data_IF_535669972729
#
_entry.id   IF_535669972729
#
_cell.length_a   1.000
_cell.length_b   1.000
_cell.length_c   1.000
_cell.angle_alpha   90.00
_cell.angle_beta   90.00
_cell.angle_gamma   90.00
#
_symmetry.space_group_name_H-M   'P 1'
#
loop_
_entity.id
_entity.type
_entity.pdbx_description
1 polymer ?
#
# COMPACT_ATOMS: atom_id res chain seq x y z
N UNK A 1 -10.46 0.50 -21.37
CA UNK A 1 -10.98 1.10 -20.33
C UNK A 1 -10.98 0.25 -18.84
N UNK A 2 -9.98 0.92 -17.87
CA UNK A 2 -9.71 -0.03 -16.61
C UNK A 2 -10.91 0.57 -16.28
N UNK A 3 -11.67 -0.67 -15.51
CA UNK A 3 -12.66 -0.54 -14.24
C UNK A 3 -12.53 -1.35 -12.98
N UNK A 4 -13.16 -0.88 -12.35
CA UNK A 4 -13.11 -1.87 -10.79
C UNK A 4 -14.40 -2.10 -10.50
N UNK A 5 -14.74 -3.55 -10.84
CA UNK A 5 -15.27 -4.30 -10.33
C UNK A 5 -16.10 -4.29 -8.79
N UNK A 6 -17.44 -3.39 -8.71
CA UNK A 6 -17.93 -3.63 -7.08
C UNK A 6 -18.38 -5.17 -7.09
N UNK A 7 -17.61 -5.63 -6.26
CA UNK A 7 -18.04 -7.13 -5.57
C UNK A 7 -18.83 -6.99 -3.95
N UNK A 8 -20.13 -7.50 -3.98
CA UNK A 8 -20.61 -7.54 -2.79
C UNK A 8 -20.63 -8.95 -1.92
N UNK A 9 -21.19 -9.61 -0.51
CA UNK A 9 -21.17 -11.10 -0.18
C UNK A 9 -21.76 -11.89 -1.55
N UNK A 10 -23.16 -11.33 -1.99
CA UNK A 10 -23.70 -12.44 -2.77
C UNK A 10 -23.48 -12.66 -4.16
N UNK A 11 -22.19 -11.71 -4.53
CA UNK A 11 -21.34 -12.18 -5.59
C UNK A 11 -20.09 -12.88 -5.41
N UNK A 12 -19.57 -12.81 -4.11
CA UNK A 12 -18.25 -13.71 -3.75
C UNK A 12 -18.66 -15.06 -3.54
N UNK A 13 -20.12 -15.41 -3.17
CA UNK A 13 -20.59 -16.95 -3.09
C UNK A 13 -20.96 -17.13 -4.08
N UNK A 14 -21.48 -16.18 -5.55
CA UNK A 14 -21.01 -16.77 -6.44
C UNK A 14 -19.96 -17.18 -7.58
N UNK A 15 -19.25 -16.62 -7.35
CA UNK A 15 -17.72 -16.44 -7.78
C UNK A 15 -16.80 -17.37 -7.40
N UNK A 16 -16.88 -18.18 -6.60
CA UNK A 16 -16.29 -19.44 -6.32
C UNK A 16 -15.02 -18.84 -5.63
N UNK A 17 -14.77 -17.38 -5.31
CA UNK A 17 -13.31 -16.91 -5.16
C UNK A 17 -12.38 -17.49 -3.96
N UNK A 18 -11.11 -18.12 -4.15
CA UNK A 18 -10.68 -18.37 -3.50
C UNK A 18 -10.09 -17.64 -1.74
N UNK A 19 -10.01 -18.17 -0.93
CA UNK A 19 -9.35 -17.57 0.63
C UNK A 19 -7.84 -17.43 0.09
N UNK A 20 -7.79 -16.31 0.05
CA UNK A 20 -6.34 -15.37 -0.10
C UNK A 20 -5.30 -16.23 1.05
N UNK A 21 -4.17 -16.89 0.19
CA UNK A 21 -2.92 -16.96 1.66
C UNK A 21 -1.82 -16.26 1.13
N UNK A 22 -0.74 -16.06 1.89
CA UNK A 22 0.33 -15.84 1.80
C UNK A 22 1.23 -17.15 1.31
N UNK A 23 2.14 -16.46 0.29
CA UNK A 23 3.84 -17.88 0.26
C UNK A 23 4.11 -17.71 1.09
N UNK A 24 4.41 -16.80 1.65
CA UNK A 24 5.61 -16.63 2.50
C UNK A 24 5.07 -16.80 4.15
N UNK A 25 4.18 -17.54 4.28
CA UNK A 25 3.37 -17.89 5.45
C UNK A 25 4.35 -18.13 6.91
N UNK A 26 5.33 -18.64 6.84
CA UNK A 26 6.23 -18.87 7.55
C UNK A 26 7.19 -17.70 7.76
N UNK A 27 7.67 -17.10 7.01
CA UNK A 27 8.30 -15.59 7.26
C UNK A 27 7.53 -14.64 7.87
N UNK A 28 6.07 -14.37 7.36
CA UNK A 28 5.32 -13.52 8.28
C UNK A 28 5.13 -13.82 9.09
N UNK A 29 4.80 -15.46 9.67
CA UNK A 29 3.83 -15.15 10.49
C UNK A 29 5.25 -15.10 12.39
N UNK A 30 6.74 -15.39 11.77
CA UNK A 30 7.24 -15.09 12.93
C UNK A 30 7.74 -13.89 13.45
N UNK A 31 7.24 -12.29 12.14
CA UNK A 31 7.21 -11.30 12.78
C UNK A 31 5.90 -10.56 13.45
N UNK A 32 4.87 -11.34 12.33
CA UNK A 32 3.63 -10.19 12.31
C UNK A 32 2.84 -9.69 13.44
N UNK A 33 3.06 -11.00 14.75
CA UNK A 33 2.27 -10.97 16.17
C UNK A 33 3.04 -9.65 16.78
N UNK A 34 4.18 -9.54 16.53
CA UNK A 34 5.49 -8.96 17.46
C UNK A 34 5.29 -6.94 16.71
N UNK A 35 4.66 -7.24 15.50
CA UNK A 35 4.74 -6.01 14.92
C UNK A 35 3.56 -5.49 15.19
N UNK A 36 2.36 -6.00 15.18
CA UNK A 36 0.91 -5.97 15.24
C UNK A 36 0.56 -4.87 17.11
N UNK A 37 1.65 -5.63 18.19
CA UNK A 37 1.44 -5.42 19.42
C UNK A 37 2.24 -4.07 19.89
N UNK A 38 3.35 -4.05 18.59
CA UNK A 38 4.22 -3.06 19.24
C UNK A 38 4.18 -1.45 18.57
N UNK A 39 2.31 -1.50 18.58
CA UNK A 39 1.74 -0.31 18.08
C UNK A 39 0.43 0.22 18.48
N UNK A 40 0.28 1.18 19.03
CA UNK A 40 -1.04 1.84 19.28
C UNK A 40 -1.96 2.19 18.29
N UNK A 41 -1.85 1.39 17.05
CA UNK A 41 -2.75 1.61 15.81
C UNK A 41 -3.52 0.75 15.42
N UNK A 42 -3.13 -0.55 16.04
CA UNK A 42 -4.09 -1.75 15.84
C UNK A 42 -5.69 -1.53 15.90
N UNK A 43 -6.36 -1.82 15.03
CA UNK A 43 -7.74 -1.71 15.42
C UNK A 43 -7.98 -2.61 16.97
N UNK A 44 -7.07 -3.13 17.70
CA UNK A 44 -7.06 -3.67 19.30
C UNK A 44 -6.82 -2.54 19.72
N UNK A 45 -5.80 -1.68 19.23
CA UNK A 45 -5.72 -0.64 20.52
C UNK A 45 -6.93 0.95 19.82
N UNK A 46 -7.20 0.47 19.02
CA UNK A 46 -8.36 1.52 18.64
C UNK A 46 -9.66 1.86 19.40
N UNK A 47 -9.58 -0.12 19.93
CA UNK A 47 -10.68 -0.50 21.19
C UNK A 47 -10.13 -0.04 22.33
N UNK A 48 -9.62 0.95 23.02
CA UNK A 48 -9.38 1.03 24.61
C UNK A 48 -11.11 1.63 25.01
N UNK A 49 -12.21 1.13 23.97
CA UNK A 49 -13.25 1.82 24.71
C UNK A 49 -14.19 0.49 24.94
N UNK A 50 -13.88 -1.05 25.04
CA UNK A 50 -13.60 -1.86 26.65
C UNK A 50 -13.51 -3.22 25.67
N UNK A 51 -12.54 -4.15 26.19
CA UNK A 51 -12.31 -5.13 26.31
C UNK A 51 -13.16 -6.54 25.56
N UNK A 52 -13.96 -6.70 26.41
CA UNK A 52 -15.40 -7.20 25.93
C UNK A 52 -16.24 -7.14 24.68
N UNK A 53 -16.17 -5.71 24.26
CA UNK A 53 -16.73 -5.40 22.78
C UNK A 53 -16.06 -5.49 21.61
N UNK A 54 -14.77 -5.68 21.69
CA UNK A 54 -13.62 -5.94 20.99
C UNK A 54 -13.99 -7.50 19.75
N UNK A 55 -13.99 -8.12 20.73
CA UNK A 55 -14.47 -10.05 19.75
C UNK A 55 -16.14 -9.97 19.12
N UNK A 56 -17.23 -9.15 19.81
CA UNK A 56 -18.53 -9.38 19.54
C UNK A 56 -18.42 -8.11 18.03
N UNK A 57 -17.51 -7.34 18.30
CA UNK A 57 -17.15 -6.20 16.76
C UNK A 57 -16.43 -6.92 15.74
N UNK A 58 -15.28 -7.21 15.81
CA UNK A 58 -15.04 -8.51 14.94
C UNK A 58 -15.95 -9.98 14.65
N UNK A 59 -16.47 -10.05 15.37
CA UNK A 59 -17.64 -10.96 14.96
C UNK A 59 -19.00 -10.42 14.13
N UNK A 60 -19.52 -9.42 14.42
CA UNK A 60 -20.36 -8.12 13.85
C UNK A 60 -19.76 -7.74 12.23
N UNK A 61 -19.17 -7.20 12.14
CA UNK A 61 -18.30 -6.20 11.21
C UNK A 61 -17.45 -7.97 10.92
N UNK A 62 -18.79 -8.35 9.50
CA UNK A 62 -18.28 -9.34 8.82
C UNK A 62 -17.46 -9.11 7.71
N UNK A 63 -15.94 -8.63 8.02
CA UNK A 63 -15.35 -8.00 7.15
C UNK A 63 -14.36 -9.30 6.20
N UNK A 64 -14.93 -8.67 5.14
CA UNK A 64 -14.30 -9.03 3.96
C UNK A 64 -13.82 -8.38 3.38
N UNK A 65 -12.36 -8.44 2.64
CA UNK A 65 -11.97 -7.52 1.75
C UNK A 65 -11.09 -8.18 0.41
N UNK A 66 -11.44 -7.62 -0.85
CA UNK A 66 -10.75 -7.96 -1.92
C UNK A 66 -9.46 -7.85 -2.17
N UNK A 67 -8.58 -8.14 -2.30
CA UNK A 67 -7.08 -8.35 -3.12
C UNK A 67 -7.61 -8.00 -4.73
N UNK A 68 -7.33 -7.32 -5.39
CA UNK A 68 -7.30 -7.37 -6.85
C UNK A 68 -5.59 -6.77 -7.20
N UNK A 69 -4.82 -8.02 -7.91
CA UNK A 69 -3.53 -8.01 -8.04
C UNK A 69 -3.70 -7.61 -9.96
N UNK A 70 -3.56 -6.94 -10.23
CA UNK A 70 -2.63 -6.65 -12.41
C UNK A 70 -1.42 -6.79 -12.54
N UNK A 71 -1.51 -7.75 -13.35
CA UNK A 71 0.33 -8.38 -13.60
C UNK A 71 0.67 -7.19 -14.58
N UNK A 72 -0.37 -6.47 -15.57
CA UNK A 72 0.11 -5.29 -16.64
C UNK A 72 0.26 -3.91 -16.11
N UNK A 73 0.87 -3.19 -16.47
CA UNK A 73 0.94 -1.78 -16.41
C UNK A 73 -0.57 -1.31 -16.63
N UNK A 74 -0.97 -0.37 -15.99
CA UNK A 74 -1.63 0.36 -15.85
C UNK A 74 -1.62 2.17 -16.39
N UNK A 75 -2.68 2.19 -17.46
CA UNK A 75 -2.93 3.92 -17.55
C UNK A 75 -3.14 4.38 -16.17
N UNK A 76 -2.78 5.45 -15.71
CA UNK A 76 -2.70 5.89 -14.31
C UNK A 76 -4.51 7.05 -14.59
N UNK A 77 -4.61 7.55 -15.36
CA UNK A 77 -5.92 8.09 -15.82
C UNK A 77 -6.93 7.12 -15.58
N UNK A 78 -6.66 6.28 -16.69
CA UNK A 78 -7.69 5.31 -16.20
C UNK A 78 -8.31 4.61 -14.59
N UNK A 79 -7.10 4.23 -13.96
CA UNK A 79 -7.17 3.60 -12.75
C UNK A 79 -7.61 4.94 -11.52
N UNK A 80 -7.17 6.07 -12.42
CA UNK A 80 -7.54 7.10 -11.24
C UNK A 80 -9.34 8.02 -11.38
N UNK A 81 -9.18 7.12 -12.77
CA UNK A 81 -10.49 7.91 -13.06
C UNK A 81 -12.12 6.57 -12.75
N UNK A 82 -11.36 5.26 -12.53
CA UNK A 82 -12.09 4.17 -11.71
C UNK A 82 -11.83 3.93 -10.33
N UNK A 83 -11.28 4.64 -9.72
CA UNK A 83 -11.00 4.52 -8.18
C UNK A 83 -12.09 6.08 -7.49
N UNK A 84 -12.48 6.95 -8.70
CA UNK A 84 -13.56 7.54 -8.13
C UNK A 84 -14.57 7.23 -8.53
N UNK A 85 -15.04 6.51 -9.63
CA UNK A 85 -15.64 5.55 -9.68
C UNK A 85 -16.54 5.15 -8.94
N UNK A 86 -15.95 3.86 -8.36
CA UNK A 86 -15.81 3.03 -7.15
C UNK A 86 -16.02 3.60 -6.20
N UNK A 87 -15.82 5.04 -6.01
CA UNK A 87 -15.75 5.38 -4.66
C UNK A 87 -17.04 5.87 -4.22
N UNK A 88 -17.43 6.58 -5.07
CA UNK A 88 -18.92 7.49 -5.56
C UNK A 88 -20.08 6.39 -5.83
N UNK A 89 -19.97 5.03 -6.84
CA UNK A 89 -20.87 4.36 -6.81
C UNK A 89 -20.95 3.18 -5.71
N UNK A 90 -20.11 2.65 -4.57
CA UNK A 90 -20.31 1.97 -4.03
C UNK A 90 -21.08 2.22 -2.90
N UNK A 91 -22.21 0.77 -2.69
CA UNK A 91 -23.22 0.67 -1.41
C UNK A 91 -22.74 0.40 -0.78
N UNK A 92 -23.23 0.49 0.64
CA UNK A 92 -23.64 -0.25 2.12
C UNK A 92 -22.45 -1.72 1.59
N UNK A 93 -23.22 -2.34 0.57
CA UNK A 93 -22.58 -3.89 0.53
C UNK A 93 -21.37 -4.09 -0.10
N UNK A 94 -21.07 -3.39 -0.97
CA UNK A 94 -19.48 -3.20 -2.10
C UNK A 94 -18.34 -3.23 -0.61
N UNK A 95 -18.16 -4.51 -1.15
CA UNK A 95 -16.35 -4.90 0.25
C UNK A 95 -15.17 -3.89 -0.13
N UNK A 96 -14.65 -3.35 0.29
CA UNK A 96 -13.45 -2.80 0.67
C UNK A 96 -12.39 -3.98 -0.39
N UNK A 97 -11.96 -3.08 -1.16
CA UNK A 97 -10.65 -3.89 -2.10
C UNK A 97 -8.94 -2.79 -1.75
N UNK A 98 -8.31 -4.11 -1.92
CA UNK A 98 -7.06 -3.66 -1.87
C UNK A 98 -6.32 -3.59 -3.29
N UNK A 99 -5.99 -2.49 -4.39
CA UNK A 99 -5.44 -2.76 -5.51
C UNK A 99 -3.99 -2.60 -5.91
N UNK A 100 -3.33 -3.72 -6.15
CA UNK A 100 -2.08 -4.19 -6.24
C UNK A 100 -1.79 -3.69 -8.01
N UNK A 101 -0.80 -2.67 -8.51
CA UNK A 101 -1.12 -2.69 -9.70
C UNK A 101 0.79 -2.16 -10.04
N UNK A 102 1.05 -1.42 -11.11
CA UNK A 102 2.22 -1.03 -11.34
C UNK A 102 1.48 0.37 -13.05
N UNK A 103 2.29 1.37 -13.00
CA UNK A 103 1.78 2.26 -13.88
C UNK A 103 2.85 2.04 -15.20
N UNK A 104 2.26 3.01 -16.24
CA UNK A 104 2.77 3.33 -17.15
C UNK A 104 4.04 5.12 -16.67
N UNK A 105 4.80 5.22 -17.15
CA UNK A 105 5.65 6.46 -16.88
C UNK A 105 4.85 7.77 -16.54
N UNK A 106 4.38 8.31 -15.16
CA UNK A 106 3.73 9.26 -15.45
C UNK A 106 4.51 10.07 -13.98
N UNK A 107 4.23 11.32 -14.36
CA UNK A 107 4.16 12.50 -13.40
C UNK A 107 3.05 13.21 -12.43
N UNK A 108 2.91 12.70 -11.44
CA UNK A 108 1.40 13.44 -10.95
C UNK A 108 1.65 14.05 -9.44
N UNK A 109 0.61 15.45 -9.78
CA UNK A 109 0.79 16.04 -9.33
C UNK A 109 -0.34 16.87 -8.10
N UNK A 110 0.17 16.05 -7.03
CA UNK A 110 -1.31 16.39 -6.05
C UNK A 110 -1.91 18.15 -5.73
N UNK A 111 -2.92 18.31 -4.66
CA UNK A 111 -3.75 19.42 -4.89
C UNK A 111 -2.94 20.51 -3.99
N UNK A 112 -1.64 19.91 -3.57
CA UNK A 112 -0.87 21.25 -2.86
C UNK A 112 0.20 21.00 -3.60
N UNK A 113 -0.05 20.67 -5.14
CA UNK A 113 1.73 20.82 -6.24
C UNK A 113 2.02 21.83 -6.22
N UNK A 114 2.88 22.54 -5.79
CA UNK A 114 3.23 23.70 -7.17
C UNK A 114 3.71 23.24 -8.42
N UNK A 115 3.84 24.25 -9.56
CA UNK A 115 4.06 23.72 -11.14
C UNK A 115 5.84 24.30 -11.00
N UNK A 116 5.79 24.72 -9.84
CA UNK A 116 7.85 25.00 -10.13
C UNK A 116 8.23 23.76 -9.61
N UNK A 117 7.53 22.77 -8.80
CA UNK A 117 8.43 21.81 -8.27
C UNK A 117 8.34 20.64 -9.69
N UNK A 118 8.10 20.93 -11.02
CA UNK A 118 8.26 20.28 -12.35
C UNK A 118 9.45 21.02 -13.07
N UNK A 119 10.87 20.46 -12.99
CA UNK A 119 11.80 21.30 -13.32
C UNK A 119 11.93 21.23 -14.96
N UNK A 120 12.71 20.04 -15.27
CA UNK A 120 12.69 19.67 -16.72
C UNK A 120 12.27 18.60 -17.02
N UNK A 121 11.10 18.22 -17.77
CA UNK A 121 10.49 16.90 -18.23
C UNK A 121 11.38 16.83 -19.20
N UNK A 122 12.76 16.30 -19.48
CA UNK A 122 13.56 15.79 -20.48
C UNK A 122 12.87 14.56 -21.41
N UNK A 123 12.10 13.48 -20.67
CA UNK A 123 11.76 12.12 -21.19
C UNK A 123 10.18 11.95 -21.73
N UNK A 124 9.48 13.75 -22.14
CA UNK A 124 8.68 13.09 -22.35
C UNK A 124 7.19 12.76 -21.82
N UNK A 125 7.54 12.76 -20.63
CA UNK A 125 6.26 11.72 -19.77
C UNK A 125 5.31 12.61 -19.21
N UNK A 126 3.75 12.31 -19.31
CA UNK A 126 2.93 12.99 -18.91
C UNK A 126 2.70 13.29 -17.68
N UNK A 127 2.41 14.66 -17.46
CA UNK A 127 2.06 15.27 -16.28
C UNK A 127 0.93 15.62 -15.85
N UNK A 128 0.04 14.61 -14.95
CA UNK A 128 -1.65 14.40 -14.83
C UNK A 128 -1.41 15.32 -13.11
N UNK A 129 -2.80 16.06 -13.04
CA UNK A 129 -3.52 16.63 -11.87
C UNK A 129 -3.93 15.12 -10.86
N UNK A 130 -3.65 15.03 -9.92
CA UNK A 130 -4.49 14.32 -8.95
C UNK A 130 -5.72 15.23 -8.02
N UNK A 131 -6.07 14.39 -7.24
CA UNK A 131 -6.91 14.90 -5.82
C UNK A 131 -6.40 14.83 -4.86
N UNK A 132 -5.12 13.75 -4.43
CA UNK A 132 -4.81 13.37 -3.40
C UNK A 132 -4.07 14.28 -2.78
N UNK A 133 -3.22 14.35 -1.63
CA UNK A 133 -2.58 15.13 -0.75
C UNK A 133 -1.33 14.86 -1.81
N UNK A 134 -0.57 15.82 -1.38
CA UNK A 134 0.87 15.97 -1.54
C UNK A 134 1.48 17.12 -2.23
N UNK A 135 2.76 16.60 -2.56
CA UNK A 135 3.62 17.63 -4.01
C UNK A 135 3.24 16.68 -5.58
N UNK A 136 4.32 16.92 -6.35
CA UNK A 136 4.70 16.15 -7.69
C UNK A 136 5.43 14.58 -7.48
N UNK A 137 4.80 14.34 -8.11
CA UNK A 137 5.86 12.94 -8.08
C UNK A 137 6.00 11.68 -8.90
N UNK A 138 6.57 10.68 -9.13
CA UNK A 138 6.63 9.91 -10.60
C UNK A 138 6.25 8.18 -10.15
N UNK A 139 5.39 7.77 -11.42
CA UNK A 139 4.80 6.59 -10.91
C UNK A 139 5.25 5.94 -12.43
N UNK A 140 6.10 4.62 -12.05
CA UNK A 140 6.47 4.17 -13.61
C UNK A 140 6.45 2.67 -13.24
N UNK A 141 7.03 1.50 -14.09
CA UNK A 141 7.35 0.35 -14.00
C UNK A 141 8.16 0.22 -12.80
N UNK A 142 8.41 -1.22 -12.25
CA UNK A 142 9.03 -2.02 -10.81
C UNK A 142 8.39 -1.37 -9.41
N UNK A 143 7.72 -0.35 -9.67
CA UNK A 143 6.96 0.64 -8.59
C UNK A 143 6.23 0.05 -8.13
N UNK A 144 5.82 -1.10 -7.00
CA UNK A 144 4.66 -1.63 -6.64
C UNK A 144 3.83 -0.21 -5.47
N UNK A 145 2.50 -0.11 -6.51
CA UNK A 145 1.29 0.52 -6.16
C UNK A 145 0.06 -0.24 -5.48
N UNK A 146 0.23 0.47 -3.83
CA UNK A 146 -1.04 -0.04 -3.41
C UNK A 146 -2.10 1.36 -3.35
N UNK A 147 -3.27 0.58 -3.60
CA UNK A 147 -4.09 1.65 -3.59
C UNK A 147 -5.41 0.90 -2.32
N UNK A 148 -5.85 1.54 -1.34
CA UNK A 148 -6.98 0.65 -0.38
C UNK A 148 -7.92 1.99 -0.68
N UNK A 149 -9.14 0.87 -1.03
CA UNK A 149 -10.43 1.21 -1.24
C UNK A 149 -11.35 1.21 0.05
N UNK A 150 -11.23 1.95 1.02
CA UNK A 150 -11.97 1.63 2.11
C UNK A 150 -13.21 2.62 2.29
N UNK A 151 -14.18 1.77 3.06
CA UNK A 151 -15.36 2.52 3.29
C UNK A 151 -15.34 2.83 4.59
N UNK A 152 -15.82 4.01 5.02
CA UNK A 152 -15.69 4.64 6.30
C UNK A 152 -17.28 5.25 6.53
N UNK A 153 -18.27 4.92 5.70
CA UNK A 153 -19.68 4.92 6.50
C UNK A 153 -20.12 3.79 6.82
N UNK A 154 -19.67 2.42 6.80
CA UNK A 154 -20.01 1.70 7.12
C UNK A 154 -19.60 1.40 8.45
N UNK A 155 -18.08 1.64 9.05
CA UNK A 155 -17.62 1.52 9.95
C UNK A 155 -18.51 2.91 11.07
N UNK A 156 -18.83 4.40 9.71
CA UNK A 156 -19.50 4.94 10.93
C UNK A 156 -20.81 4.52 11.49
N UNK A 157 -20.85 3.72 11.07
CA UNK A 157 -23.14 3.22 10.99
C UNK A 157 -22.64 2.52 12.41
N UNK A 158 -21.55 1.53 12.62
CA UNK A 158 -21.49 0.73 13.92
C UNK A 158 -21.08 1.67 15.21
N UNK A 159 -19.94 2.51 14.59
CA UNK A 159 -19.23 3.52 15.78
C UNK A 159 -20.15 4.76 15.62
N UNK A 160 -20.90 4.89 17.03
CA UNK A 160 -21.70 6.21 17.57
C UNK A 160 -20.74 7.67 17.68
N UNK A 161 -19.27 6.57 17.97
CA UNK A 161 -18.04 7.88 17.93
C UNK A 161 -17.09 7.91 17.24
N UNK A 162 -17.43 7.55 15.96
CA UNK A 162 -16.36 7.10 14.79
C UNK A 162 -15.39 8.66 14.51
N UNK A 163 -14.34 8.86 14.61
CA UNK A 163 -13.84 10.06 14.41
C UNK A 163 -12.72 9.63 12.92
N UNK A 164 -13.58 10.06 12.40
CA UNK A 164 -12.96 10.07 10.48
C UNK A 164 -11.32 10.41 10.15
N UNK A 165 -10.79 11.88 11.03
CA UNK A 165 -9.40 12.27 10.69
C UNK A 165 -8.55 11.35 11.83
N UNK A 166 -9.01 10.39 12.59
CA UNK A 166 -8.33 9.81 13.42
C UNK A 166 -8.39 8.33 12.75
N UNK A 167 -8.93 7.83 11.89
CA UNK A 167 -9.57 6.53 11.29
C UNK A 167 -7.84 7.00 10.06
N UNK A 168 -8.53 7.61 9.32
CA UNK A 168 -7.61 8.27 8.30
C UNK A 168 -6.15 7.95 8.54
N UNK A 169 -5.81 8.65 9.73
CA UNK A 169 -4.26 8.80 9.97
C UNK A 169 -3.82 7.33 10.63
N UNK A 170 -4.83 6.35 11.32
CA UNK A 170 -4.28 5.39 11.23
C UNK A 170 -3.88 4.10 10.09
N UNK A 171 -4.66 4.51 9.06
CA UNK A 171 -4.40 3.88 7.78
C UNK A 171 -2.96 4.37 7.18
N UNK A 172 -2.50 5.54 7.05
CA UNK A 172 -1.26 5.96 6.71
C UNK A 172 -0.20 5.83 7.77
N UNK A 173 -0.71 5.19 8.90
CA UNK A 173 0.21 4.82 10.42
C UNK A 173 0.74 3.07 9.58
N UNK A 174 -0.64 2.52 9.35
CA UNK A 174 -0.37 1.04 9.12
C UNK A 174 0.19 0.73 8.06
N UNK A 175 0.14 1.59 7.01
CA UNK A 175 0.92 1.75 5.52
C UNK A 175 2.61 1.80 5.76
N UNK A 176 2.87 2.88 6.29
CA UNK A 176 3.90 3.26 6.92
C UNK A 176 5.13 2.26 7.76
N UNK A 177 4.06 1.67 9.18
CA UNK A 177 4.40 0.72 9.44
C UNK A 177 5.01 -0.55 8.90
N UNK A 178 3.38 -0.90 8.05
CA UNK A 178 4.17 -2.39 7.17
C UNK A 178 5.48 -2.65 6.08
N UNK A 179 5.58 -0.86 5.53
CA UNK A 179 6.70 -1.23 4.89
C UNK A 179 8.03 -0.72 6.02
N UNK A 180 7.67 -0.16 6.86
CA UNK A 180 9.13 0.29 7.73
C UNK A 180 9.30 -1.61 8.49
N UNK A 181 8.57 -2.55 8.87
CA UNK A 181 8.86 -3.06 9.72
C UNK A 181 9.23 -4.46 8.51
N UNK A 182 8.96 -4.80 7.21
CA UNK A 182 9.17 -5.69 5.95
C UNK A 182 10.58 -5.21 5.84
N UNK A 183 10.95 -4.17 5.50
CA UNK A 183 12.06 -3.24 4.96
C UNK A 183 13.40 -4.13 6.24
N UNK A 184 12.40 -4.10 7.58
CA UNK A 184 13.95 -4.02 8.63
C UNK A 184 13.89 -5.58 8.84
N UNK A 185 13.10 -6.68 8.64
CA UNK A 185 13.21 -7.85 9.05
C UNK A 185 13.95 -8.76 7.33
N UNK A 186 13.40 -7.92 6.75
CA UNK A 186 14.72 -8.50 5.33
C UNK A 186 16.16 -7.69 5.35
N UNK A 187 16.61 -7.05 6.56
CA UNK A 187 17.48 -6.59 7.33
C UNK A 187 18.55 -5.64 6.23
N UNK A 188 17.61 -3.94 5.68
CA UNK A 188 17.61 -2.83 5.94
C UNK A 188 17.60 -2.10 7.06
N UNK A 189 18.71 -1.34 7.22
CA UNK A 189 18.82 -0.86 8.60
C UNK A 189 18.63 0.41 7.82
N UNK A 190 18.41 1.36 9.14
CA UNK A 190 17.96 2.25 9.37
C UNK A 190 16.46 3.29 8.62
N UNK A 191 15.50 1.78 8.35
CA UNK A 191 14.52 2.38 8.04
C UNK A 191 13.54 3.41 8.60
N UNK A 192 12.94 3.95 8.24
CA UNK A 192 11.91 4.84 8.61
C UNK A 192 10.49 5.69 8.21
N UNK A 193 9.76 6.30 8.76
CA UNK A 193 8.70 7.03 8.54
C UNK A 193 9.09 8.37 9.22
N UNK A 194 8.69 9.34 8.43
CA UNK A 194 9.11 10.61 9.04
C UNK A 194 7.48 11.58 9.79
N UNK A 195 7.19 11.81 10.43
CA UNK A 195 5.66 12.81 10.80
C UNK A 195 5.48 14.11 9.77
N UNK A 196 6.52 14.62 9.63
CA UNK A 196 6.43 16.08 8.72
C UNK A 196 6.51 15.68 7.11
N UNK A 197 7.09 14.56 7.12
CA UNK A 197 7.25 14.44 5.65
C UNK A 197 6.70 12.92 5.38
N UNK A 198 5.31 12.78 5.05
CA UNK A 198 4.84 11.54 4.63
C UNK A 198 5.58 10.54 3.72
N UNK A 199 6.05 8.79 4.09
CA UNK A 199 6.58 8.11 3.47
C UNK A 199 7.43 7.50 3.72
N UNK A 200 8.48 6.56 3.13
CA UNK A 200 9.48 5.89 3.95
C UNK A 200 10.93 5.99 3.41
N UNK A 201 11.78 5.92 4.52
CA UNK A 201 13.15 6.38 4.14
C UNK A 201 13.98 5.50 4.90
N UNK A 202 15.15 5.26 3.81
CA UNK A 202 16.22 4.60 4.18
C UNK A 202 17.16 5.48 4.30
N UNK A 203 18.20 5.78 5.10
CA UNK A 203 18.70 6.62 5.94
C UNK A 203 17.69 8.17 5.73
N UNK A 204 18.83 9.13 4.29
CA UNK A 204 17.84 9.84 3.91
C UNK A 204 17.42 10.16 2.66
N UNK A 205 17.62 8.71 2.01
CA UNK A 205 16.71 8.77 0.63
C UNK A 205 15.27 8.14 1.15
N UNK A 206 14.23 8.69 -0.34
CA UNK A 206 12.99 8.28 0.13
C UNK A 206 12.61 6.89 -0.61
N UNK A 207 12.60 5.92 -0.40
CA UNK A 207 11.64 4.41 -0.73
C UNK A 207 10.50 4.11 -1.36
N UNK A 208 9.57 4.88 -0.35
CA UNK A 208 8.41 5.08 -0.46
C UNK A 208 7.43 6.25 -0.60
N UNK A 209 6.39 6.39 -1.48
CA UNK A 209 5.89 7.71 -1.25
C UNK A 209 4.27 7.44 -1.23
N UNK A 210 3.65 8.04 -0.33
CA UNK A 210 2.55 8.05 0.24
C UNK A 210 1.59 8.88 -0.15
N UNK A 211 0.09 8.49 -0.16
CA UNK A 211 -0.70 9.65 -0.81
C UNK A 211 -2.11 9.92 -0.71
N UNK A 212 -2.78 9.41 0.31
CA UNK A 212 -3.86 8.99 0.35
C UNK A 212 -5.27 9.60 0.41
N UNK A 213 -6.29 9.98 -0.37
CA UNK A 213 -7.14 10.59 -0.77
C UNK A 213 -8.24 9.79 0.48
N UNK A 214 -8.99 10.85 1.37
CA UNK A 214 -9.86 10.91 2.31
C UNK A 214 -11.20 11.86 1.87
N UNK A 215 -12.36 10.95 1.38
CA UNK A 215 -13.64 11.31 1.57
C UNK A 215 -14.49 11.36 1.98
N UNK A 216 -16.19 11.47 2.41
CA UNK A 216 -16.97 11.46 3.21
C UNK A 216 -17.37 9.76 3.25
N UNK A 217 -16.88 8.94 1.78
CA UNK A 217 -17.85 7.75 1.30
C UNK A 217 -16.68 6.80 2.00
N UNK A 218 -15.53 7.51 1.85
CA UNK A 218 -14.19 6.15 2.12
C UNK A 218 -12.75 6.85 1.37
N UNK A 219 -12.05 5.98 1.44
CA UNK A 219 -10.69 6.42 0.60
C UNK A 219 -10.48 5.84 -0.61
N UNK A 220 -9.11 6.31 -1.35
CA UNK A 220 -8.56 5.93 -2.45
C UNK A 220 -7.01 6.51 -2.67
N UNK A 221 -6.32 6.00 -3.91
CA UNK A 221 -5.10 6.32 -3.47
C UNK A 221 -4.13 5.14 -2.66
N UNK A 222 -3.09 5.78 -2.15
CA UNK A 222 -2.58 4.56 -0.89
C UNK A 222 -1.02 4.96 -1.02
N UNK A 223 -0.38 4.07 -1.46
CA UNK A 223 1.12 4.17 -1.03
C UNK A 223 2.17 3.46 -2.56
N UNK A 224 2.77 3.95 -3.03
CA UNK A 224 3.70 3.62 -4.07
C UNK A 224 5.26 3.37 -3.24
N UNK A 225 5.95 2.10 -3.57
CA UNK A 225 7.25 1.51 -2.93
C UNK A 225 7.92 1.38 -4.28
N UNK A 226 9.25 1.79 -4.22
CA UNK A 226 10.16 1.64 -5.18
C UNK A 226 10.89 0.26 -4.65
N UNK A 227 10.25 -0.75 -5.93
CA UNK A 227 10.79 -1.84 -5.69
C UNK A 227 13.02 -2.08 -6.57
N UNK A 228 12.71 -1.95 -7.62
CA UNK A 228 13.51 -2.04 -8.80
C UNK A 228 13.79 -0.73 -9.85
N UNK A 229 12.75 0.23 -9.63
CA UNK A 229 12.15 1.12 -10.78
C UNK A 229 13.47 1.94 -11.32
N UNK A 230 13.20 2.51 -12.41
CA UNK A 230 14.01 3.28 -13.12
C UNK A 230 13.86 4.86 -12.49
N UNK A 231 14.67 5.85 -11.83
CA UNK A 231 14.59 6.76 -10.63
C UNK A 231 14.96 7.79 -11.55
N UNK A 232 15.56 7.39 -12.82
CA UNK A 232 16.26 9.02 -13.50
C UNK A 232 15.08 9.90 -13.72
N UNK A 233 13.70 9.50 -13.91
CA UNK A 233 12.99 10.40 -14.13
C UNK A 233 12.60 11.58 -13.06
N UNK A 234 12.72 10.91 -11.58
CA UNK A 234 12.77 12.05 -10.16
C UNK A 234 13.56 12.95 -10.07
N UNK A 235 14.94 13.39 -11.21
CA UNK A 235 16.02 14.21 -11.31
C UNK A 235 15.01 15.52 -11.92
N UNK A 236 13.69 14.98 -12.59
CA UNK A 236 12.92 15.91 -13.52
C UNK A 236 11.73 16.83 -12.27
N UNK A 237 12.13 16.62 -11.19
CA UNK A 237 10.80 16.75 -10.63
C UNK A 237 11.61 17.28 -8.99
N UNK A 238 11.18 18.02 -8.21
CA UNK A 238 11.30 18.22 -6.48
C UNK A 238 10.62 17.14 -5.76
N UNK A 239 10.77 16.00 -5.75
CA UNK A 239 9.60 15.16 -5.16
C UNK A 239 9.72 15.38 -3.95
N UNK A 240 7.90 15.67 -3.52
CA UNK A 240 7.49 15.96 -2.28
C UNK A 240 7.75 17.75 -1.73
N UNK A 241 8.09 18.08 -2.90
CA UNK A 241 8.34 19.57 -2.91
C UNK A 241 10.05 19.86 -2.33
N UNK A 242 10.86 18.98 -2.29
CA UNK A 242 11.96 19.33 -1.23
C UNK A 242 13.19 19.36 -2.58
N UNK A 243 14.04 19.74 -3.00
CA UNK A 243 14.75 20.12 -3.54
C UNK A 243 15.65 19.12 -2.97
N UNK A 244 16.65 18.19 -4.17
CA UNK A 244 17.70 17.67 -3.95
C UNK A 244 17.54 16.20 -2.91
N UNK A 245 15.88 16.08 -2.46
CA UNK A 245 15.30 14.56 -2.55
C UNK A 245 16.01 13.51 -3.10
N UNK A 246 16.68 12.66 -2.63
CA UNK A 246 17.28 11.75 -3.29
C UNK A 246 16.24 10.51 -3.31
N UNK A 247 15.54 9.86 -4.38
CA UNK A 247 15.29 8.46 -4.48
C UNK A 247 16.13 7.39 -4.26
N UNK A 248 15.60 6.17 -3.76
CA UNK A 248 16.27 4.72 -3.63
C UNK A 248 15.17 3.14 -3.67
N UNK A 249 16.11 2.67 -4.20
CA UNK A 249 15.02 1.33 -4.60
C UNK A 249 15.36 0.44 -3.43
N UNK A 250 14.58 -0.51 -3.12
CA UNK A 250 14.80 -1.48 -2.08
C UNK A 250 15.63 -2.58 -2.28
N UNK A 251 15.70 -2.97 -3.89
CA UNK A 251 16.78 -4.37 -4.21
C UNK A 251 18.53 -3.56 -4.48
N UNK A 252 18.69 -1.88 -4.12
CA UNK A 252 19.86 -1.58 -4.18
C UNK A 252 20.30 -2.41 -2.56
N UNK A 253 19.28 -2.05 -1.58
CA UNK A 253 19.81 -2.87 -0.38
C UNK A 253 19.97 -3.97 0.29
N UNK A 254 19.14 -4.69 -0.91
CA UNK A 254 19.27 -6.61 -0.29
C UNK A 254 20.35 -7.20 -1.03
N UNK A 255 21.36 -7.75 -0.15
CA UNK A 255 21.65 -8.69 -0.78
C UNK A 255 21.30 -10.22 -0.90
N UNK A 256 21.29 -11.02 -2.05
CA UNK A 256 20.19 -12.00 -2.14
C UNK A 256 20.54 -13.08 -1.00
N UNK A 257 21.82 -13.49 -0.70
CA UNK A 257 22.20 -14.20 0.21
C UNK A 257 21.89 -13.87 1.56
N UNK A 258 21.67 -13.12 2.19
CA UNK A 258 21.05 -12.48 3.04
C UNK A 258 19.50 -13.30 3.53
N UNK A 259 18.70 -13.75 1.89
CA UNK A 259 17.20 -13.65 2.30
C UNK A 259 17.43 -15.27 2.48
N UNK A 260 18.41 -16.17 2.35
CA UNK A 260 18.77 -17.80 2.74
C UNK A 260 18.41 -17.81 3.98
N UNK A 261 19.02 -16.85 5.02
CA UNK A 261 19.45 -17.06 6.25
C UNK A 261 17.64 -16.53 7.02
N UNK A 262 16.46 -16.28 5.85
CA UNK A 262 15.40 -15.73 6.11
C UNK A 262 14.42 -16.76 5.68
N UNK A 263 14.85 -17.90 4.89
CA UNK A 263 14.34 -19.05 4.47
C UNK A 263 13.90 -18.71 3.33
N UNK A 264 13.76 -17.74 2.70
CA UNK A 264 13.21 -16.72 1.56
C UNK A 264 13.52 -17.75 0.37
N UNK A 265 15.09 -18.55 0.30
CA UNK A 265 15.50 -18.62 -0.64
C UNK A 265 16.86 -20.04 0.00
N UNK A 266 16.89 -20.83 -1.07
CA UNK A 266 17.72 -21.68 -1.54
C UNK A 266 19.13 -21.36 -1.61
N UNK A 267 20.39 -21.72 -1.11
CA UNK A 267 21.34 -21.12 -1.22
C UNK A 267 21.97 -21.65 -2.40
N UNK A 268 21.33 -22.17 -3.34
CA UNK A 268 21.54 -22.07 -4.89
C UNK A 268 20.80 -21.10 -5.58
N UNK A 269 19.47 -20.62 -4.86
CA UNK A 269 18.51 -19.78 -5.69
C UNK A 269 19.13 -18.42 -5.60
N UNK A 270 20.20 -18.42 -4.72
CA UNK A 270 20.72 -17.08 -4.20
C UNK A 270 21.72 -16.85 -4.96
N UNK A 271 22.66 -18.17 -5.63
CA UNK A 271 23.30 -17.79 -6.51
C UNK A 271 23.33 -17.01 -8.29
N UNK A 272 22.24 -18.08 -8.44
CA UNK A 272 21.48 -18.03 -9.49
C UNK A 272 20.43 -16.99 -10.11
N UNK A 273 20.08 -16.01 -9.17
CA UNK A 273 18.77 -15.02 -9.41
C UNK A 273 19.23 -14.53 -10.65
N UNK A 274 18.08 -14.41 -11.40
CA UNK A 274 18.18 -13.62 -12.51
C UNK A 274 17.97 -11.95 -11.54
N UNK A 275 17.92 -11.00 -12.76
CA UNK A 275 17.33 -9.95 -11.86
C UNK A 275 16.24 -9.57 -11.57
N UNK A 276 15.77 -10.05 -12.37
CA UNK A 276 13.76 -10.25 -12.62
C UNK A 276 13.11 -11.28 -11.64
N UNK A 277 13.74 -12.13 -11.24
CA UNK A 277 13.58 -13.24 -10.79
C UNK A 277 13.16 -12.91 -9.14
N UNK A 278 14.66 -11.56 -8.84
CA UNK A 278 15.53 -11.09 -7.65
C UNK A 278 14.08 -10.06 -7.32
N UNK A 279 13.61 -9.02 -8.28
CA UNK A 279 12.77 -8.62 -8.42
C UNK A 279 11.36 -8.85 -7.95
N UNK A 280 11.02 -10.05 -8.75
CA UNK A 280 9.42 -10.42 -8.57
C UNK A 280 9.18 -11.40 -7.22
N UNK A 281 10.41 -11.84 -6.73
CA UNK A 281 10.31 -12.13 -4.60
C UNK A 281 10.47 -10.96 -4.36
N UNK A 282 10.95 -10.24 -4.16
CA UNK A 282 10.88 -9.07 -3.23
C UNK A 282 9.37 -8.47 -3.22
N UNK A 283 9.37 -7.98 -4.43
CA UNK A 283 8.22 -7.10 -4.53
C UNK A 283 6.68 -8.30 -4.25
N UNK A 284 6.46 -9.50 -3.99
CA UNK A 284 5.88 -10.48 -3.67
C UNK A 284 5.91 -10.40 -2.12
N UNK A 285 7.00 -10.43 -1.98
CA UNK A 285 6.94 -10.71 -0.48
C UNK A 285 6.79 -9.31 0.72
N UNK A 286 6.74 -8.16 -0.14
CA UNK A 286 6.39 -6.75 0.20
C UNK A 286 5.03 -6.90 0.33
N UNK A 287 4.44 -7.39 -1.10
CA UNK A 287 3.16 -7.62 -1.13
C UNK A 287 2.34 -8.30 -0.23
N UNK A 288 2.74 -9.15 0.11
CA UNK A 288 1.75 -10.62 1.02
C UNK A 288 2.07 -10.01 2.54
N UNK A 289 3.33 -9.24 3.03
CA UNK A 289 3.62 -8.72 4.01
C UNK A 289 2.72 -7.45 4.55
N UNK A 290 2.73 -6.82 3.62
CA UNK A 290 1.80 -5.27 3.73
C UNK A 290 0.12 -5.91 3.65
N UNK A 291 0.06 -6.67 3.18
CA UNK A 291 -1.42 -6.84 2.79
C UNK A 291 -1.50 -7.87 4.34
N UNK A 292 -0.84 -8.91 4.90
CA UNK A 292 -0.88 -9.11 5.91
C UNK A 292 -1.01 -8.32 7.03
N UNK A 293 0.07 -7.50 7.22
CA UNK A 293 0.09 -6.27 8.03
C UNK A 293 -1.43 -5.84 8.18
N UNK A 294 -2.31 -5.11 7.05
CA UNK A 294 -2.87 -3.83 6.64
C UNK A 294 -4.06 -5.08 7.13
N UNK A 295 -4.30 -6.11 6.92
CA UNK A 295 -5.58 -6.71 6.63
C UNK A 295 -5.88 -7.05 8.66
N UNK A 296 -4.80 -7.49 9.13
CA UNK A 296 -5.06 -7.89 10.29
C UNK A 296 -5.35 -6.54 11.21
N UNK A 297 -4.40 -5.50 10.84
CA UNK A 297 -4.48 -3.80 11.81
C UNK A 297 -6.16 -3.50 11.68
N UNK A 298 -6.62 -4.19 10.31
CA UNK A 298 -8.33 -3.47 10.37
C UNK A 298 -9.30 -4.46 10.83
N UNK A 299 -8.44 -5.71 11.27
CA UNK A 299 -9.48 -7.04 11.57
C UNK A 299 -10.07 -7.58 10.63
N UNK A 300 -9.64 -7.44 9.35
CA UNK A 300 -10.37 -8.40 7.98
C UNK A 300 -10.43 -10.13 8.72
N UNK A 301 -11.84 -10.28 8.70
CA UNK A 301 -11.81 -12.20 8.63
C UNK A 301 -11.46 -12.66 7.70
N UNK A 302 -12.05 -12.10 6.35
CA UNK A 302 -11.31 -13.53 5.25
C UNK A 302 -11.09 -12.28 4.22
N UNK A 303 -9.78 -12.74 3.95
CA UNK A 303 -9.24 -12.35 2.47
C UNK A 303 -9.88 -12.53 1.50
N UNK A 304 -10.32 -12.09 0.18
CA UNK A 304 -10.24 -12.84 -1.17
C UNK A 304 -9.54 -12.44 -2.38
N UNK A 305 -8.61 -13.29 -2.84
CA UNK A 305 -8.12 -12.49 -4.18
C UNK A 305 -8.68 -12.88 -5.46
N UNK A 306 -8.68 -12.05 -6.34
CA UNK A 306 -8.80 -11.69 -7.59
C UNK A 306 -7.80 -11.61 -8.66
#
# INVERSE_FOLDING_TARGET
MFEITQIDAHELEKTKLTLWQPKFKSFISKFLLQDLLSVETSIANLIQISPSKTQDLNNKICSKVIIKDYESLINWRDSFQAMIDFTRNRTENTLDQILLLQHEPVFTQGVNGSPNHVLNNKFNIPIMQADRGGQVTYHGPKQQIIYLLIDFERKKKEFAEFDLKFYARSIVTAMENAVVNILTHIGISKVHAKPDAPGIYIENKKVSSLGLKVTRHGTYHGIAINIDMDLEPFHSINPCGYAGLEMCNICDYINPQSLVSLELLTPEQAQNLTPEEFYSLVNSLINEYFISYLVNSFAYTEVYKI
#
